data_IF_123591549068
#
_entry.id   IF_123591549068
#
_cell.length_a   1.000
_cell.length_b   1.000
_cell.length_c   1.000
_cell.angle_alpha   90.00
_cell.angle_beta   90.00
_cell.angle_gamma   90.00
#
_symmetry.space_group_name_H-M   'P 1'
#
loop_
_entity.id
_entity.type
_entity.pdbx_description
1 polymer ?
#
# COMPACT_ATOMS: atom_id res chain seq x y z
N UNK A 1 22.14 29.69 9.54
CA UNK A 1 22.52 28.69 9.68
C UNK A 1 21.52 27.55 10.87
N UNK A 2 20.33 28.17 11.40
CA UNK A 2 19.46 27.18 11.80
C UNK A 2 18.43 26.28 11.38
N UNK A 3 18.71 26.50 9.89
CA UNK A 3 17.54 25.65 9.07
C UNK A 3 18.12 24.21 8.96
N UNK A 4 19.73 23.90 8.52
CA UNK A 4 19.93 23.23 8.51
C UNK A 4 20.01 21.83 9.74
N UNK A 5 20.32 22.09 11.12
CA UNK A 5 20.16 21.92 12.39
C UNK A 5 18.73 21.05 12.19
N UNK A 6 17.94 22.04 11.97
CA UNK A 6 16.80 21.27 12.36
C UNK A 6 16.32 20.06 11.63
N UNK A 7 16.66 19.84 9.88
CA UNK A 7 16.52 18.98 8.96
C UNK A 7 17.59 17.56 9.91
N UNK A 8 18.73 17.66 9.94
CA UNK A 8 19.11 16.81 10.46
C UNK A 8 18.70 16.36 11.77
N UNK A 9 17.72 16.93 12.71
CA UNK A 9 17.24 16.46 14.08
C UNK A 9 16.03 15.10 13.51
N UNK A 10 15.10 15.73 12.35
CA UNK A 10 14.33 15.22 12.03
C UNK A 10 14.14 14.04 11.11
N UNK A 11 15.91 13.58 10.78
CA UNK A 11 16.41 12.93 9.96
C UNK A 11 16.72 11.79 10.99
N UNK A 12 17.27 12.27 12.02
CA UNK A 12 17.61 11.49 13.28
C UNK A 12 16.19 11.09 14.50
N UNK A 13 15.16 11.81 14.27
CA UNK A 13 14.38 11.30 14.76
C UNK A 13 13.62 9.84 14.26
N UNK A 14 13.20 10.42 13.02
CA UNK A 14 12.70 8.95 12.07
C UNK A 14 13.99 7.63 12.50
N UNK A 15 15.09 7.85 12.95
CA UNK A 15 16.11 6.83 12.40
C UNK A 15 15.47 5.98 14.36
N UNK A 16 15.35 6.75 14.95
CA UNK A 16 14.83 6.14 17.23
C UNK A 16 13.71 5.36 16.89
N UNK A 17 12.90 5.72 15.71
CA UNK A 17 11.72 5.11 16.39
C UNK A 17 11.72 3.49 15.09
N UNK A 18 12.70 2.89 15.28
CA UNK A 18 12.79 1.39 14.50
C UNK A 18 11.72 0.68 15.72
N UNK A 19 10.85 0.35 15.35
CA UNK A 19 9.56 -0.67 16.21
C UNK A 19 10.77 -1.76 15.85
N UNK A 20 11.03 -2.35 17.31
CA UNK A 20 11.77 -3.78 17.33
C UNK A 20 10.43 -4.88 16.70
N UNK A 21 11.32 -5.50 15.26
CA UNK A 21 10.57 -6.62 14.88
C UNK A 21 9.23 -5.83 13.84
N UNK A 22 8.84 -5.34 13.18
CA UNK A 22 7.97 -5.93 12.68
C UNK A 22 7.71 -7.05 11.90
N UNK A 23 6.98 -8.30 12.39
CA UNK A 23 7.04 -9.28 11.73
C UNK A 23 6.62 -9.09 10.11
N UNK A 24 7.04 -9.88 9.23
CA UNK A 24 6.56 -9.14 7.64
C UNK A 24 5.13 -9.67 7.50
N UNK A 25 4.40 -9.25 6.67
CA UNK A 25 2.79 -9.04 6.78
C UNK A 25 2.94 -10.41 6.33
N UNK A 26 1.96 -11.80 7.04
CA UNK A 26 1.47 -13.23 6.83
C UNK A 26 1.47 -13.06 5.70
N UNK A 27 2.06 -14.30 4.78
CA UNK A 27 2.39 -14.21 3.25
C UNK A 27 3.55 -13.53 2.28
N UNK A 28 4.08 -12.49 3.21
CA UNK A 28 5.05 -11.78 2.27
C UNK A 28 4.28 -10.85 1.28
N UNK A 29 3.10 -10.61 1.14
CA UNK A 29 2.38 -9.25 0.05
C UNK A 29 2.96 -8.67 0.68
N UNK A 30 3.34 -7.65 -0.70
CA UNK A 30 4.00 -6.46 -1.10
C UNK A 30 2.54 -5.31 -0.78
N UNK A 31 2.58 -4.50 0.00
CA UNK A 31 1.27 -3.38 -0.62
C UNK A 31 1.83 -2.68 -1.66
N UNK A 32 2.38 -3.14 -2.36
CA UNK A 32 2.91 -2.62 -3.76
C UNK A 32 2.11 -3.19 -5.08
N UNK A 33 1.33 -3.19 -5.62
CA UNK A 33 0.85 -4.06 -6.68
C UNK A 33 1.20 -3.39 -7.96
N UNK A 34 1.25 -4.37 -9.10
CA UNK A 34 2.69 -4.03 -9.99
C UNK A 34 1.18 -3.15 -10.65
N UNK A 35 1.71 -1.99 -11.62
CA UNK A 35 0.60 -1.78 -12.55
C UNK A 35 -0.29 -0.67 -11.72
N UNK A 36 -0.28 -0.66 -10.37
CA UNK A 36 -1.28 0.04 -8.96
C UNK A 36 -0.82 1.94 -9.87
N UNK A 37 -0.08 2.30 -9.71
CA UNK A 37 0.80 3.61 -10.05
C UNK A 37 1.57 3.69 -11.58
N UNK A 38 0.65 4.31 -12.14
CA UNK A 38 0.88 4.74 -13.09
C UNK A 38 1.90 5.75 -13.24
N UNK A 39 3.19 5.58 -14.33
CA UNK A 39 4.64 6.49 -14.19
C UNK A 39 4.36 7.73 -14.31
N UNK A 40 3.48 8.12 -15.16
CA UNK A 40 3.49 9.89 -15.14
C UNK A 40 2.54 10.52 -14.76
N UNK A 41 1.64 9.78 -13.61
CA UNK A 41 0.60 11.07 -12.50
C UNK A 41 1.34 10.73 -11.50
N UNK A 42 2.28 9.70 -10.95
CA UNK A 42 2.48 9.80 -9.59
C UNK A 42 2.84 10.39 -8.52
N UNK A 43 3.95 11.50 -9.61
CA UNK A 43 4.49 12.68 -9.05
C UNK A 43 3.87 13.73 -9.29
N UNK A 44 2.87 14.08 -10.02
CA UNK A 44 2.10 15.30 -10.16
C UNK A 44 1.14 15.72 -8.87
N UNK A 45 1.24 16.42 -8.26
CA UNK A 45 0.66 17.01 -7.26
C UNK A 45 -0.83 17.58 -7.69
N UNK A 46 -2.08 17.01 -7.04
CA UNK A 46 -3.43 17.13 -7.13
C UNK A 46 -3.68 18.68 -7.17
N UNK A 47 -4.70 18.93 -7.43
CA UNK A 47 -5.16 20.43 -7.13
C UNK A 47 -5.61 20.49 -5.95
N UNK A 48 -5.59 21.63 -5.33
CA UNK A 48 -5.68 21.94 -3.28
C UNK A 48 -7.85 21.75 -3.27
N UNK A 49 -7.53 20.95 -2.25
CA UNK A 49 -9.22 20.79 -1.92
C UNK A 49 -9.29 19.10 -1.45
N UNK A 50 -10.66 18.89 -1.47
CA UNK A 50 -10.49 17.19 -1.14
C UNK A 50 -11.25 16.65 -2.21
N UNK A 51 -10.29 15.64 -2.19
CA UNK A 51 -10.25 14.43 -3.10
C UNK A 51 -10.97 13.05 -2.39
N UNK A 52 -12.24 12.61 -3.07
CA UNK A 52 -12.35 11.21 -2.15
C UNK A 52 -12.22 10.23 -3.63
N UNK A 53 -11.62 9.41 -2.73
CA UNK A 53 -11.51 7.99 -3.92
C UNK A 53 -11.75 6.67 -3.38
N UNK A 54 -12.43 6.09 -4.94
CA UNK A 54 -13.03 4.69 -4.45
C UNK A 54 -12.10 3.55 -5.57
N UNK A 55 -11.50 3.19 -5.41
CA UNK A 55 -10.70 2.09 -6.08
C UNK A 55 -10.74 0.47 -6.18
N UNK A 56 -11.56 0.29 -7.05
CA UNK A 56 -11.70 -1.38 -7.51
C UNK A 56 -10.52 -2.47 -7.88
N UNK A 57 -10.45 -3.25 -7.20
CA UNK A 57 -9.24 -4.01 -7.66
C UNK A 57 -9.84 -5.42 -7.97
N UNK A 58 -9.81 -6.01 -8.67
CA UNK A 58 -10.20 -7.19 -9.11
C UNK A 58 -8.70 -8.39 -9.56
N UNK A 59 -8.52 -9.13 -8.80
CA UNK A 59 -7.56 -10.35 -9.08
C UNK A 59 -8.13 -11.63 -9.18
N UNK A 60 -7.71 -12.22 -10.01
CA UNK A 60 -8.03 -13.81 -10.28
C UNK A 60 -6.58 -14.22 -10.54
N UNK A 61 -6.24 -15.07 -9.97
CA UNK A 61 -4.52 -16.36 -10.74
C UNK A 61 -4.63 -17.63 -10.27
N UNK A 62 -3.89 -18.19 -10.44
CA UNK A 62 -3.92 -19.37 -10.47
C UNK A 62 -2.01 -19.62 -10.48
N UNK A 63 -1.70 -20.79 -9.49
CA UNK A 63 -0.81 -21.01 -9.32
C UNK A 63 -0.47 -22.65 -9.30
N UNK A 64 0.33 -23.53 -10.36
CA UNK A 64 0.58 -24.71 -10.41
C UNK A 64 2.20 -24.67 -10.18
N UNK A 65 2.23 -25.87 -8.97
CA UNK A 65 3.94 -26.09 -8.63
C UNK A 65 4.24 -27.71 -8.60
N UNK A 66 4.77 -28.25 -9.38
CA UNK A 66 5.09 -29.39 -9.14
C UNK A 66 6.20 -29.33 -7.97
N UNK A 67 6.58 -29.86 -6.95
CA UNK A 67 7.37 -30.02 -6.22
C UNK A 67 8.70 -31.23 -5.78
N UNK A 68 9.65 -30.64 -6.10
CA UNK A 68 10.83 -31.46 -6.03
C UNK A 68 10.63 -33.65 -6.09
N UNK A 69 10.97 -34.09 -7.00
CA UNK A 69 10.63 -35.40 -6.81
C UNK A 69 9.27 -36.17 -6.92
N UNK A 70 8.03 -35.44 -7.95
CA UNK A 70 7.12 -36.07 -8.68
C UNK A 70 5.89 -36.62 -7.49
N UNK A 71 5.95 -35.98 -5.96
CA UNK A 71 5.07 -36.25 -5.35
C UNK A 71 3.75 -35.16 -4.78
N UNK A 72 4.23 -34.60 -5.06
CA UNK A 72 2.86 -33.11 -4.36
C UNK A 72 2.78 -32.35 -5.15
N UNK A 73 1.38 -32.26 -6.11
CA UNK A 73 1.17 -31.99 -6.32
C UNK A 73 0.44 -30.07 -5.81
N UNK A 74 0.94 -28.75 -6.56
CA UNK A 74 0.25 -28.25 -5.68
C UNK A 74 -0.47 -27.68 -6.39
N UNK A 75 -2.00 -27.31 -6.48
CA UNK A 75 -2.63 -26.12 -7.33
C UNK A 75 -3.27 -25.29 -6.36
N UNK A 76 -3.37 -24.06 -6.72
CA UNK A 76 -3.78 -22.52 -6.21
C UNK A 76 -4.57 -22.03 -7.17
N UNK A 77 -6.00 -21.63 -6.50
CA UNK A 77 -6.60 -20.99 -7.29
C UNK A 77 -6.91 -19.95 -6.84
N UNK A 78 -6.75 -18.60 -6.83
CA UNK A 78 -7.00 -17.31 -5.76
C UNK A 78 -7.81 -16.33 -6.54
N UNK A 79 -8.60 -16.17 -6.34
CA UNK A 79 -9.64 -14.53 -6.73
C UNK A 79 -9.90 -13.80 -5.54
N UNK A 80 -9.78 -12.49 -5.90
CA UNK A 80 -9.79 -11.80 -4.96
C UNK A 80 -10.66 -10.30 -5.48
N UNK A 81 -11.58 -9.71 -4.45
CA UNK A 81 -12.22 -8.28 -4.85
C UNK A 81 -11.65 -7.74 -3.72
N UNK A 82 -11.00 -6.33 -3.75
CA UNK A 82 -10.75 -5.70 -2.96
C UNK A 82 -11.65 -4.29 -3.40
N UNK A 83 -12.28 -3.36 -2.43
CA UNK A 83 -12.62 -1.48 -2.61
C UNK A 83 -11.78 -0.87 -1.84
N UNK A 84 -11.37 0.08 -2.35
CA UNK A 84 -10.15 1.12 -1.39
C UNK A 84 -11.48 2.54 -1.55
N UNK A 85 -11.43 2.84 -0.46
CA UNK A 85 -12.74 3.54 -0.07
C UNK A 85 -11.80 5.15 0.70
N UNK A 86 -11.71 5.98 0.12
CA UNK A 86 -11.06 6.82 0.93
C UNK A 86 -11.09 8.34 0.66
N UNK A 87 -10.05 9.55 1.27
CA UNK A 87 -10.03 10.51 0.88
C UNK A 87 -8.57 11.46 1.36
N UNK A 88 -8.64 12.43 0.92
CA UNK A 88 -7.00 13.12 0.75
C UNK A 88 -7.63 14.43 0.84
N UNK A 89 -6.74 15.11 1.35
CA UNK A 89 -6.89 16.83 1.12
C UNK A 89 -5.72 17.25 0.99
N UNK A 90 -5.32 17.91 0.12
CA UNK A 90 -4.04 19.08 -0.40
C UNK A 90 -4.62 19.96 0.12
N UNK A 91 -3.35 20.36 0.76
CA UNK A 91 -3.33 22.30 0.89
C UNK A 91 -3.04 22.87 -0.10
N UNK A 92 -3.57 23.93 0.17
CA UNK A 92 -3.15 25.20 -1.07
C UNK A 92 -1.69 26.16 -0.80
N UNK A 93 -1.42 26.01 0.57
CA UNK A 93 0.03 26.73 0.95
C UNK A 93 0.71 25.72 0.86
N UNK A 94 2.02 26.01 0.65
CA UNK A 94 3.61 25.21 0.82
C UNK A 94 3.94 24.78 1.87
N UNK A 95 3.92 23.88 2.09
CA UNK A 95 4.73 23.27 3.34
C UNK A 95 5.99 22.80 3.29
N UNK A 96 6.97 22.85 4.06
CA UNK A 96 8.28 22.61 3.48
C UNK A 96 8.95 22.94 2.08
N UNK A 97 8.56 23.65 1.32
CA UNK A 97 8.61 23.98 -0.07
C UNK A 97 7.91 23.40 -1.27
N UNK A 98 7.20 22.37 -0.70
CA UNK A 98 6.11 21.41 -1.46
C UNK A 98 4.57 21.81 -1.43
N UNK A 99 3.97 21.17 -1.83
CA UNK A 99 2.62 20.66 -1.44
C UNK A 99 2.26 19.34 -0.91
N UNK A 100 1.73 19.53 0.24
CA UNK A 100 1.44 18.83 0.92
C UNK A 100 0.27 17.87 0.73
N UNK A 101 0.08 16.67 0.86
CA UNK A 101 -1.30 16.34 0.79
C UNK A 101 -1.57 15.23 1.72
N UNK A 102 -2.11 15.23 2.78
CA UNK A 102 -2.60 14.11 3.87
C UNK A 102 -3.82 13.56 3.54
N UNK A 103 -3.89 11.93 3.87
CA UNK A 103 -5.65 11.57 4.02
C UNK A 103 -4.92 10.12 4.47
N UNK A 104 -6.24 9.01 4.02
CA UNK A 104 -6.15 7.38 4.26
C UNK A 104 -7.32 6.64 3.22
N UNK A 105 -7.34 6.08 3.39
CA UNK A 105 -8.00 4.47 2.62
C UNK A 105 -8.56 3.42 3.68
N UNK A 106 -9.45 3.21 3.49
CA UNK A 106 -10.40 1.58 4.21
C UNK A 106 -10.25 0.96 2.96
N UNK A 107 -9.45 -0.26 3.01
CA UNK A 107 -9.80 -1.55 2.35
C UNK A 107 -10.43 -2.39 2.38
N UNK A 108 -11.55 -2.98 1.67
CA UNK A 108 -12.24 -3.87 2.12
C UNK A 108 -12.88 -4.57 1.33
N UNK A 109 -12.47 -5.97 1.27
CA UNK A 109 -12.30 -7.43 0.65
C UNK A 109 -13.09 -8.63 0.76
N UNK A 110 -13.02 -8.84 -0.83
CA UNK A 110 -13.30 -10.43 -0.50
C UNK A 110 -12.32 -11.16 -1.00
N UNK A 111 -12.20 -12.63 -0.55
CA UNK A 111 -11.08 -13.76 -0.84
C UNK A 111 -11.51 -15.15 -0.71
N UNK A 112 -10.95 -15.42 -1.86
CA UNK A 112 -11.33 -16.95 -2.14
C UNK A 112 -10.58 -17.86 -2.39
N UNK A 113 -9.96 -18.80 -1.66
CA UNK A 113 -8.84 -19.49 -1.80
C UNK A 113 -8.96 -20.86 -2.08
N UNK A 114 -8.62 -21.21 -2.78
CA UNK A 114 -8.93 -23.20 -3.16
C UNK A 114 -7.39 -23.60 -3.17
N UNK A 115 -7.15 -23.86 -2.62
CA UNK A 115 -5.86 -24.89 -2.64
C UNK A 115 -5.95 -26.43 -2.74
N UNK A 116 -4.92 -27.19 -3.13
CA UNK A 116 -5.31 -28.94 -3.66
C UNK A 116 -3.58 -29.01 -3.39
N UNK A 117 -3.48 -30.02 -2.23
CA UNK A 117 -2.47 -30.47 -1.79
C UNK A 117 -2.64 -32.26 -2.32
N UNK A 118 -1.90 -32.99 -3.28
CA UNK A 118 -2.19 -34.38 -3.90
C UNK A 118 -3.57 -34.36 -3.82
N UNK A 119 -4.38 -35.08 -2.44
CA UNK A 119 -5.43 -35.78 -2.50
C UNK A 119 -6.46 -34.84 -1.30
N UNK A 120 -5.60 -33.79 -0.68
CA UNK A 120 -6.61 -32.65 0.39
C UNK A 120 -6.68 -31.69 -0.56
N UNK A 121 -7.67 -31.23 -0.73
CA UNK A 121 -8.49 -29.59 -1.03
C UNK A 121 -8.60 -29.11 0.22
N UNK A 122 -7.89 -27.70 0.54
CA UNK A 122 -8.27 -26.60 1.25
C UNK A 122 -9.17 -25.33 0.63
N UNK A 123 -10.17 -25.19 1.11
CA UNK A 123 -11.09 -24.17 0.47
C UNK A 123 -11.22 -22.92 1.93
N UNK A 124 -10.60 -22.01 1.29
CA UNK A 124 -10.93 -20.68 2.32
C UNK A 124 -11.70 -19.09 1.98
N UNK A 125 -12.23 -19.09 2.97
CA UNK A 125 -13.00 -17.71 1.89
C UNK A 125 -13.40 -16.96 3.34
N UNK A 126 -13.37 -15.40 2.72
CA UNK A 126 -13.11 -14.67 3.71
C UNK A 126 -13.61 -13.01 3.01
N UNK A 127 -14.22 -12.27 3.88
CA UNK A 127 -15.04 -10.93 3.93
C UNK A 127 -14.67 -10.18 5.14
N UNK A 128 -13.92 -9.38 4.82
CA UNK A 128 -13.12 -8.61 5.70
C UNK A 128 -12.77 -6.96 5.43
N UNK A 129 -12.64 -5.94 6.56
CA UNK A 129 -12.35 -4.66 6.13
C UNK A 129 -10.64 -4.94 6.81
N UNK A 130 -10.15 -4.26 5.87
CA UNK A 130 -8.67 -4.60 6.11
C UNK A 130 -8.19 -3.18 6.89
N UNK A 131 -6.54 -3.43 7.42
CA UNK A 131 -5.56 -2.21 8.16
C UNK A 131 -6.10 -1.20 6.98
N UNK A 132 -6.85 0.23 7.92
CA UNK A 132 -6.43 1.19 7.45
C UNK A 132 -5.04 2.05 6.61
N UNK A 133 -4.48 2.71 6.06
CA UNK A 133 -3.67 3.17 5.45
C UNK A 133 -4.08 4.71 5.58
N UNK A 134 -3.27 5.46 6.84
CA UNK A 134 -3.20 6.92 6.59
C UNK A 134 -2.01 7.29 5.92
N UNK A 135 -1.69 8.14 5.08
CA UNK A 135 -0.69 8.72 4.31
C UNK A 135 -0.71 10.44 4.04
N UNK A 136 0.76 10.78 4.45
CA UNK A 136 0.93 12.17 4.31
C UNK A 136 1.90 11.94 3.13
N UNK A 137 1.87 12.91 2.02
CA UNK A 137 2.50 13.14 0.65
C UNK A 137 2.86 14.50 0.32
N UNK A 138 4.32 15.02 0.61
CA UNK A 138 5.04 16.07 -0.24
C UNK A 138 5.49 15.91 -1.96
N UNK A 139 4.85 16.99 -2.59
CA UNK A 139 4.94 17.17 -3.66
C UNK A 139 5.76 17.80 -4.02
N UNK A 140 6.93 17.87 -4.93
CA UNK A 140 8.37 18.80 -5.25
C UNK A 140 8.31 19.12 -7.10
N UNK A 141 8.34 20.18 -7.86
CA UNK A 141 8.78 20.03 -8.99
C UNK A 141 9.32 21.31 -9.40
N UNK A 142 10.58 20.90 -10.20
CA UNK A 142 11.14 22.03 -11.19
C UNK A 142 11.54 22.20 -12.15
N UNK A 143 10.75 23.15 -13.02
CA UNK A 143 11.22 22.81 -14.41
C UNK A 143 10.34 21.32 -14.95
N UNK A 144 11.21 19.92 -15.77
CA UNK A 144 10.48 19.17 -16.09
C UNK A 144 10.87 17.59 -14.80
N UNK A 145 11.19 18.24 -13.73
CA UNK A 145 11.09 17.34 -13.07
C UNK A 145 10.80 17.35 -11.44
N UNK A 146 9.76 15.91 -11.73
CA UNK A 146 9.20 16.09 -10.18
C UNK A 146 8.99 14.76 -9.79
N UNK A 147 9.39 14.97 -8.36
CA UNK A 147 8.93 14.07 -7.16
C UNK A 147 8.02 14.17 -6.30
N UNK A 148 7.92 13.27 -5.47
CA UNK A 148 6.66 13.22 -4.30
C UNK A 148 7.79 11.57 -3.53
N UNK A 149 7.95 12.41 -2.38
CA UNK A 149 8.02 12.03 -0.66
C UNK A 149 6.73 11.40 -0.41
N UNK A 150 6.42 9.86 0.10
CA UNK A 150 4.93 9.75 0.42
C UNK A 150 5.88 9.15 1.87
N UNK A 151 4.47 9.03 3.12
CA UNK A 151 4.97 8.42 4.51
C UNK A 151 3.83 7.47 4.26
N UNK A 152 3.69 6.60 5.09
CA UNK A 152 2.53 5.94 5.54
C UNK A 152 2.45 5.02 6.26
N UNK A 153 1.57 4.95 7.53
CA UNK A 153 0.96 4.52 8.58
C UNK A 153 -0.25 3.43 8.04
N UNK A 154 0.15 2.13 8.55
CA UNK A 154 -0.99 1.00 8.50
C UNK A 154 -1.30 0.98 9.93
N UNK A 155 -2.32 1.21 10.24
CA UNK A 155 -3.48 0.85 11.50
C UNK A 155 -4.28 -0.24 11.55
N UNK A 156 -3.79 -0.80 12.76
CA UNK A 156 -4.55 -2.32 12.53
C UNK A 156 -6.09 -1.93 13.17
N UNK A 157 -6.93 -1.75 12.35
CA UNK A 157 -8.04 -1.61 12.22
C UNK A 157 -9.01 -2.58 11.42
N UNK A 158 -8.25 -3.69 10.81
CA UNK A 158 -9.09 -4.97 10.40
C UNK A 158 -9.40 -5.91 11.22
N UNK A 159 -10.07 -6.50 10.38
CA UNK A 159 -10.87 -7.96 11.45
C UNK A 159 -11.14 -8.86 10.73
#
# INVERSE_FOLDING_TARGET
MKKKVFLGQVLICCCIFQPKLVHATEGASSYYFPGSATTFATAVAPAPGFMFVNEMLFYSGSAQKAVLRGKVNLDLNAYAFYNYVGGFYTFNKPVLGGKLQVGGIVPMGYTDLDAKIGHVSISDRDTNIGDSVLSAALYYGKGNVRYKLTESIFTPTGS
#
